data_IF_827918702259
#
_entry.id   IF_827918702259
#
_cell.length_a   1.000
_cell.length_b   1.000
_cell.length_c   1.000
_cell.angle_alpha   90.00
_cell.angle_beta   90.00
_cell.angle_gamma   90.00
#
_symmetry.space_group_name_H-M   'P 1'
#
loop_
_entity.id
_entity.type
_entity.pdbx_description
1 polymer ?
#
# COMPACT_ATOMS: atom_id res chain seq x y z
N UNK A 1 9.99 15.38 -17.52
CA UNK A 1 10.30 13.86 -18.95
C UNK A 1 9.33 12.58 -18.46
N UNK A 2 8.97 12.50 -19.75
CA UNK A 2 7.71 11.63 -19.27
C UNK A 2 7.57 9.98 -20.06
N UNK A 3 7.85 9.13 -19.75
CA UNK A 3 8.21 7.61 -20.16
C UNK A 3 7.26 7.37 -20.82
N UNK A 4 7.86 6.88 -22.10
CA UNK A 4 6.98 6.04 -23.32
C UNK A 4 7.07 4.74 -22.95
N UNK A 5 5.77 4.08 -22.13
CA UNK A 5 5.59 3.17 -21.51
C UNK A 5 4.62 2.09 -22.23
N UNK A 6 4.26 1.38 -22.33
CA UNK A 6 3.28 0.75 -23.60
C UNK A 6 2.34 0.16 -22.42
N UNK A 7 1.82 1.60 -21.97
CA UNK A 7 0.47 1.35 -21.17
C UNK A 7 -1.04 0.65 -21.84
N UNK A 8 -1.30 -0.52 -20.79
CA UNK A 8 -2.52 -0.93 -21.60
C UNK A 8 -3.99 0.20 -22.26
N UNK A 9 -3.90 0.20 -23.50
CA UNK A 9 -5.06 1.13 -23.99
C UNK A 9 -6.02 0.79 -23.73
N UNK A 10 -6.26 -0.17 -22.78
CA UNK A 10 -8.13 -0.45 -22.39
C UNK A 10 -7.76 -0.98 -20.87
N UNK A 11 -8.50 -1.14 -20.22
CA UNK A 11 -8.84 -1.34 -18.85
C UNK A 11 -9.87 -2.40 -18.55
N UNK A 12 -10.38 -2.45 -20.25
CA UNK A 12 -11.53 -3.63 -19.96
C UNK A 12 -11.13 -4.64 -19.24
N UNK A 13 -11.98 -5.41 -18.39
CA UNK A 13 -11.30 -6.68 -17.67
C UNK A 13 -10.31 -6.40 -16.33
N UNK A 14 -10.38 -5.09 -15.70
CA UNK A 14 -9.94 -4.58 -14.90
C UNK A 14 -10.32 -5.05 -13.08
N UNK A 15 -11.48 -4.89 -13.57
CA UNK A 15 -12.52 -6.21 -12.46
C UNK A 15 -12.24 -7.14 -12.15
N UNK A 16 -11.47 -8.05 -13.36
CA UNK A 16 -11.00 -9.48 -13.50
C UNK A 16 -9.91 -9.78 -12.52
N UNK A 17 -9.07 -8.85 -12.61
CA UNK A 17 -7.73 -8.87 -11.77
C UNK A 17 -8.01 -7.84 -10.01
N UNK A 18 -8.91 -7.68 -10.07
CA UNK A 18 -9.86 -7.55 -8.65
C UNK A 18 -9.64 -8.88 -7.53
N UNK A 19 -8.77 -8.72 -6.54
CA UNK A 19 -9.35 -10.08 -6.30
C UNK A 19 -10.06 -9.70 -4.84
N UNK A 20 -11.33 -10.04 -4.84
CA UNK A 20 -11.89 -9.92 -3.75
C UNK A 20 -11.64 -11.26 -3.00
N UNK A 21 -11.26 -10.60 -1.99
CA UNK A 21 -10.91 -11.08 -0.98
C UNK A 21 -12.48 -11.37 0.28
N UNK A 22 -12.69 -12.35 0.03
CA UNK A 22 -13.81 -12.65 0.90
C UNK A 22 -13.64 -11.47 2.30
N UNK A 23 -14.60 -11.29 2.67
CA UNK A 23 -14.81 -10.61 4.15
C UNK A 23 -15.10 -11.56 5.14
N UNK A 24 -13.71 -12.22 6.02
CA UNK A 24 -14.08 -13.57 6.72
C UNK A 24 -14.85 -13.27 7.30
N UNK A 25 -15.71 -14.21 7.72
CA UNK A 25 -17.16 -14.38 8.16
C UNK A 25 -17.34 -13.80 9.75
N UNK A 26 -16.30 -12.77 10.13
CA UNK A 26 -16.91 -11.73 10.70
C UNK A 26 -17.33 -10.48 9.89
N UNK A 27 -18.60 -10.33 9.91
CA UNK A 27 -19.36 -9.44 9.24
C UNK A 27 -19.53 -8.42 10.23
N UNK A 28 -19.19 -7.05 9.26
CA UNK A 28 -19.43 -6.27 10.50
C UNK A 28 -20.31 -5.87 11.23
N UNK A 29 -20.29 -5.54 12.00
CA UNK A 29 -22.03 -5.01 12.59
C UNK A 29 -22.42 -4.64 12.25
N UNK A 30 -24.08 -4.42 12.48
CA UNK A 30 -24.71 -3.64 11.61
C UNK A 30 -24.50 -2.03 12.12
N UNK A 31 -24.78 -1.30 11.11
CA UNK A 31 -24.57 0.18 11.14
C UNK A 31 -25.54 0.12 12.35
N UNK A 32 -24.97 0.83 14.10
CA UNK A 32 -25.62 1.27 14.67
C UNK A 32 -26.05 2.87 14.73
N UNK A 33 -25.38 3.50 14.08
CA UNK A 33 -25.87 5.08 13.83
C UNK A 33 -25.13 5.99 14.95
N UNK A 34 -24.09 5.26 15.47
CA UNK A 34 -23.25 6.09 16.35
C UNK A 34 -22.26 6.60 16.02
N UNK A 35 -21.98 7.66 16.55
CA UNK A 35 -20.02 8.23 16.34
C UNK A 35 -19.27 7.18 16.44
N UNK A 36 -18.82 7.18 16.25
CA UNK A 36 -17.28 6.89 17.13
C UNK A 36 -16.74 7.63 18.32
N UNK A 37 -16.54 6.83 19.47
CA UNK A 37 -15.93 7.18 20.60
C UNK A 37 -15.09 7.40 20.12
N UNK A 38 -14.18 8.75 20.18
CA UNK A 38 -12.66 8.96 20.38
C UNK A 38 -11.74 7.96 21.51
N UNK A 39 -11.17 7.79 20.97
CA UNK A 39 -10.03 6.74 21.66
C UNK A 39 -8.62 7.50 21.70
N UNK A 40 -8.36 7.91 22.92
CA UNK A 40 -7.08 8.19 22.83
C UNK A 40 -5.78 7.59 22.42
N UNK A 41 -6.26 6.23 22.19
CA UNK A 41 -4.85 5.24 21.23
C UNK A 41 -5.04 5.70 19.68
N UNK A 42 -5.86 6.47 19.39
CA UNK A 42 -5.65 7.37 17.76
C UNK A 42 -4.94 7.61 17.66
N UNK A 43 -4.10 8.57 18.73
CA UNK A 43 -2.64 9.31 18.42
C UNK A 43 -1.89 8.91 19.31
N UNK A 44 -1.71 7.71 19.66
CA UNK A 44 -0.67 7.11 20.58
C UNK A 44 0.20 6.87 19.25
N UNK A 45 1.14 7.14 19.81
CA UNK A 45 2.80 6.83 18.59
C UNK A 45 2.85 5.21 18.81
N UNK A 46 3.42 4.50 18.31
CA UNK A 46 3.65 3.11 18.05
C UNK A 46 4.76 3.05 19.18
N UNK A 47 4.72 1.55 19.50
CA UNK A 47 5.92 1.14 20.56
C UNK A 47 7.07 0.68 19.80
N UNK A 48 7.93 0.83 20.17
CA UNK A 48 9.48 0.30 19.43
C UNK A 48 9.26 -1.37 18.99
N UNK A 49 8.88 -1.72 19.70
CA UNK A 49 8.33 -3.42 19.56
C UNK A 49 7.57 -3.26 18.29
N UNK A 50 6.58 -2.43 18.44
CA UNK A 50 5.81 -2.30 17.54
C UNK A 50 6.33 -2.22 15.64
N UNK A 51 7.35 -1.03 15.65
CA UNK A 51 8.17 -0.33 14.74
C UNK A 51 8.77 -1.06 14.02
N UNK A 52 9.46 -2.24 14.71
CA UNK A 52 10.57 -3.65 13.78
C UNK A 52 10.33 -3.66 12.68
N UNK A 53 8.84 -3.74 11.50
CA UNK A 53 8.78 -3.72 10.38
C UNK A 53 9.21 -2.61 10.08
N UNK A 54 8.43 -1.01 10.47
CA UNK A 54 8.47 0.28 9.20
C UNK A 54 9.72 0.36 9.61
N UNK A 55 10.94 0.33 10.81
CA UNK A 55 12.39 0.16 10.79
C UNK A 55 13.37 -0.80 9.57
N UNK A 56 12.79 -1.63 9.67
CA UNK A 56 13.61 -2.17 8.63
C UNK A 56 13.19 -1.68 7.07
N UNK A 57 11.94 -1.45 6.83
CA UNK A 57 11.70 -0.65 5.65
C UNK A 57 12.41 0.45 4.99
N UNK A 58 12.28 1.57 6.24
CA UNK A 58 13.27 2.81 6.39
C UNK A 58 14.64 2.71 5.54
N UNK A 59 15.49 0.90 6.27
CA UNK A 59 16.49 0.54 5.87
C UNK A 59 16.58 0.66 4.50
N UNK A 60 15.60 -0.59 4.48
CA UNK A 60 15.74 -0.87 2.71
C UNK A 60 15.26 0.54 2.07
N UNK A 61 15.03 1.39 2.43
CA UNK A 61 14.41 2.91 1.40
C UNK A 61 15.54 3.57 1.40
N UNK A 62 16.75 3.64 2.18
CA UNK A 62 18.01 4.22 2.53
C UNK A 62 18.87 3.54 1.96
N UNK A 63 19.24 1.91 1.95
CA UNK A 63 19.67 1.51 1.02
C UNK A 63 19.57 1.83 -0.58
N UNK A 64 18.49 1.39 -0.58
CA UNK A 64 17.85 2.29 -2.15
C UNK A 64 18.30 3.15 -2.83
N UNK A 65 18.29 4.42 -1.60
CA UNK A 65 18.78 6.04 -2.27
C UNK A 65 20.30 6.24 -2.46
N UNK A 66 20.85 5.41 -1.46
CA UNK A 66 22.36 5.40 -2.06
C UNK A 66 23.04 4.35 -3.13
N UNK A 67 22.19 3.52 -3.75
CA UNK A 67 22.21 2.85 -5.00
C UNK A 67 22.06 3.54 -6.22
N UNK A 68 21.41 4.82 -5.86
CA UNK A 68 20.82 5.70 -6.90
C UNK A 68 19.68 5.37 -7.80
N UNK A 69 18.67 4.17 -7.26
CA UNK A 69 17.41 4.07 -7.55
C UNK A 69 16.60 5.34 -8.07
N UNK A 70 17.09 5.88 -9.16
CA UNK A 70 15.74 6.64 -9.63
C UNK A 70 13.97 6.62 -9.27
N UNK A 71 13.56 7.55 -8.65
CA UNK A 71 12.35 7.23 -8.68
C UNK A 71 11.61 7.13 -9.87
N UNK A 72 11.95 7.43 -11.14
CA UNK A 72 11.88 6.54 -12.60
C UNK A 72 12.15 4.98 -12.50
N UNK A 73 13.25 4.48 -11.94
CA UNK A 73 13.19 2.56 -11.93
C UNK A 73 12.20 2.25 -10.86
N UNK A 74 12.03 2.96 -10.16
CA UNK A 74 10.66 2.41 -9.33
C UNK A 74 9.66 2.18 -9.91
N UNK A 75 9.31 3.26 -10.28
CA UNK A 75 8.14 3.43 -11.34
C UNK A 75 7.97 2.77 -13.23
N UNK A 76 8.92 2.37 -13.16
CA UNK A 76 9.42 1.31 -14.14
C UNK A 76 9.39 -0.19 -13.37
N UNK A 77 9.15 -0.51 -12.21
CA UNK A 77 9.67 -1.88 -11.76
C UNK A 77 8.30 -2.10 -10.88
N UNK A 78 7.51 -1.02 -10.59
CA UNK A 78 6.48 -1.12 -10.25
C UNK A 78 5.24 -1.27 -11.46
N UNK A 79 5.01 -0.28 -12.45
CA UNK A 79 4.40 -0.92 -13.70
C UNK A 79 4.95 -2.19 -14.31
N UNK A 80 5.96 -2.62 -14.42
CA UNK A 80 6.55 -3.42 -15.07
C UNK A 80 6.51 -4.80 -14.33
N UNK A 81 6.19 -5.01 -13.15
CA UNK A 81 5.58 -6.03 -12.06
C UNK A 81 4.19 -6.20 -12.04
N UNK A 82 3.52 -5.56 -12.60
CA UNK A 82 2.25 -5.76 -12.77
C UNK A 82 1.56 -6.26 -13.81
N UNK A 83 2.04 -7.15 -13.91
CA UNK A 83 1.86 -7.85 -15.30
C UNK A 83 1.85 -9.39 -14.79
#
# INVERSE_FOLDING_TARGET
>A
MYFSLPLKKSYKCWHEQWFYMENQDMSLPPFDGNMPVVNDAWSALPSESEMGQVNRLLDIMDTLKTQNLAAIGIAINFVARRV
#
